data_IF_306978152797
#
_entry.id   IF_306978152797
#
_cell.length_a   1.000
_cell.length_b   1.000
_cell.length_c   1.000
_cell.angle_alpha   90.00
_cell.angle_beta   90.00
_cell.angle_gamma   90.00
#
_symmetry.space_group_name_H-M   'P 1'
#
loop_
_entity.id
_entity.type
_entity.pdbx_description
1 polymer ?
#
# COMPACT_ATOMS: atom_id res chain seq x y z
N UNK A 1 5.83 6.68 20.32
CA UNK A 1 4.38 7.93 18.92
C UNK A 1 6.00 7.68 17.87
N UNK A 2 5.14 7.37 16.73
CA UNK A 2 6.15 7.50 15.74
C UNK A 2 7.34 8.80 15.50
N UNK A 3 8.10 9.23 15.49
CA UNK A 3 8.93 10.32 15.48
C UNK A 3 8.75 10.93 13.64
N UNK A 4 7.94 10.32 12.62
CA UNK A 4 8.27 10.79 11.47
C UNK A 4 7.23 11.02 10.80
N UNK A 5 7.69 12.13 9.50
CA UNK A 5 6.21 12.28 8.65
C UNK A 5 5.90 11.66 7.82
N UNK A 6 4.81 11.66 7.44
CA UNK A 6 4.30 10.64 6.40
C UNK A 6 4.78 10.77 4.88
N UNK A 7 5.69 11.38 4.29
CA UNK A 7 6.59 11.93 3.46
C UNK A 7 7.99 10.85 3.84
N UNK A 8 8.09 11.25 5.19
CA UNK A 8 10.02 10.67 5.05
C UNK A 8 9.27 8.67 5.29
N UNK A 9 8.17 8.35 6.04
CA UNK A 9 7.74 7.17 6.07
C UNK A 9 7.74 6.49 4.55
N UNK A 10 7.07 7.24 3.84
CA UNK A 10 6.53 6.95 2.57
C UNK A 10 7.55 6.62 1.50
N UNK A 11 9.15 7.44 1.44
CA UNK A 11 10.19 7.18 1.31
C UNK A 11 11.17 5.79 1.27
N UNK A 12 11.04 5.93 3.02
CA UNK A 12 11.54 4.64 3.66
C UNK A 12 11.16 3.34 3.10
N UNK A 13 9.73 3.45 3.09
CA UNK A 13 9.05 2.04 2.66
C UNK A 13 8.99 1.75 1.32
N UNK A 14 9.38 2.88 0.19
CA UNK A 14 9.64 2.93 -1.01
C UNK A 14 10.97 2.30 -1.29
N UNK A 15 11.89 2.52 -0.75
CA UNK A 15 12.82 2.00 -0.48
C UNK A 15 13.39 0.34 0.26
N UNK A 16 12.41 0.38 0.41
CA UNK A 16 12.98 -1.03 0.84
C UNK A 16 11.51 -2.20 0.99
N UNK A 17 10.77 -1.47 -0.05
CA UNK A 17 9.38 -2.38 -0.38
C UNK A 17 10.32 -3.49 -1.17
N UNK A 18 10.97 -3.28 -2.10
CA UNK A 18 11.90 -4.13 -3.17
C UNK A 18 12.27 -5.33 -2.02
N UNK A 19 12.79 -5.54 -1.17
CA UNK A 19 13.57 -6.53 -0.55
C UNK A 19 12.25 -7.09 0.12
N UNK A 20 11.20 -6.78 0.94
CA UNK A 20 9.94 -7.28 0.96
C UNK A 20 9.08 -8.09 0.20
N UNK A 21 9.01 -7.28 -0.89
CA UNK A 21 8.63 -7.56 -2.12
C UNK A 21 8.93 -8.99 -2.81
N UNK A 22 10.23 -9.35 -2.38
CA UNK A 22 11.39 -10.73 -3.05
C UNK A 22 10.46 -12.14 -1.80
N UNK A 23 10.00 -11.81 -0.85
CA UNK A 23 9.59 -12.45 -0.02
C UNK A 23 8.02 -13.14 -0.58
N UNK A 24 7.26 -12.02 -0.73
CA UNK A 24 6.20 -12.46 -1.09
C UNK A 24 5.94 -12.59 -2.64
N UNK A 25 6.78 -12.39 -3.39
CA UNK A 25 6.82 -13.11 -4.99
C UNK A 25 7.30 -14.22 -4.78
N UNK A 26 7.93 -14.62 -4.39
CA UNK A 26 8.49 -16.43 -3.96
C UNK A 26 7.35 -16.85 -3.38
N UNK A 27 5.96 -16.53 -3.15
CA UNK A 27 5.31 -17.19 -2.68
C UNK A 27 4.01 -16.97 -3.98
N UNK A 28 4.20 -15.92 -5.52
CA UNK A 28 3.59 -16.08 -6.03
C UNK A 28 2.00 -14.59 -5.87
N UNK A 29 2.33 -13.93 -5.10
CA UNK A 29 2.05 -12.25 -4.81
C UNK A 29 2.70 -11.94 -4.86
N UNK A 30 2.75 -10.21 -4.75
CA UNK A 30 3.20 -9.09 -5.21
C UNK A 30 2.56 -7.69 -4.15
N UNK A 31 3.79 -6.75 -3.79
CA UNK A 31 2.75 -6.00 -2.71
C UNK A 31 2.80 -4.54 -3.66
N UNK A 32 1.58 -3.84 -3.67
CA UNK A 32 1.57 -2.40 -4.43
C UNK A 32 1.81 -1.39 -3.20
N UNK A 33 2.51 -0.87 -2.91
CA UNK A 33 2.39 0.85 -2.35
C UNK A 33 1.16 1.38 -2.64
N UNK A 34 0.02 2.36 -2.16
CA UNK A 34 -1.02 2.80 -2.53
C UNK A 34 -0.37 3.85 -1.78
N UNK A 35 0.32 4.34 -0.57
CA UNK A 35 0.48 5.35 0.52
C UNK A 35 0.55 5.64 1.74
N UNK A 36 0.98 6.73 2.79
CA UNK A 36 0.54 6.47 3.83
C UNK A 36 0.14 7.72 4.54
N UNK A 37 -0.68 7.29 5.41
CA UNK A 37 -1.73 8.40 6.57
C UNK A 37 -0.78 8.21 8.10
N UNK A 38 -0.94 9.16 9.03
CA UNK A 38 -1.11 9.40 9.81
C UNK A 38 0.88 7.57 10.43
N UNK A 39 1.11 7.84 9.90
CA UNK A 39 2.02 6.77 10.52
C UNK A 39 1.75 5.16 10.11
N UNK A 40 0.50 5.50 9.04
CA UNK A 40 -0.15 3.75 8.67
C UNK A 40 -0.15 3.59 6.83
N UNK A 41 0.91 2.55 7.08
CA UNK A 41 1.60 2.15 5.56
C UNK A 41 0.06 1.58 4.78
N UNK A 42 -0.56 1.99 3.77
CA UNK A 42 -1.58 1.25 2.94
C UNK A 42 -0.70 0.80 1.56
N UNK A 43 -1.19 -0.83 2.01
CA UNK A 43 -0.67 -1.44 0.67
C UNK A 43 -1.55 -2.03 0.20
N UNK A 44 -2.01 -2.54 -1.30
CA UNK A 44 -2.67 -3.90 -1.69
C UNK A 44 -1.45 -5.15 -2.33
N UNK A 45 -2.14 -6.64 -1.43
CA UNK A 45 -1.76 -7.50 -2.09
C UNK A 45 -2.36 -7.86 -3.22
N UNK A 46 -1.35 -8.46 -4.41
CA UNK A 46 -1.94 -8.63 -5.41
C UNK A 46 -1.09 -10.21 -5.35
N UNK A 47 -1.75 -11.26 -6.86
CA UNK A 47 -1.60 -12.34 -7.14
C UNK A 47 -2.52 -13.33 -6.13
N UNK A 48 -1.35 -14.28 -5.56
CA UNK A 48 -2.12 -15.40 -5.42
C UNK A 48 -2.61 -15.30 -3.70
N UNK A 49 -1.80 -14.32 -2.98
CA UNK A 49 -2.28 -13.43 -1.86
C UNK A 49 -3.77 -12.92 -1.94
N UNK A 50 -4.34 -12.63 -3.03
CA UNK A 50 -5.56 -12.04 -2.96
C UNK A 50 -6.94 -12.76 -2.96
N UNK A 51 -6.41 -13.86 -3.02
CA UNK A 51 -7.78 -15.03 -3.47
C UNK A 51 -7.93 -16.07 -1.91
N UNK A 52 -7.17 -16.38 -1.11
CA UNK A 52 -7.14 -16.64 0.07
C UNK A 52 -7.28 -15.83 1.45
N UNK A 53 -7.95 -15.47 2.21
CA UNK A 53 -8.21 -14.78 3.45
C UNK A 53 -7.04 -15.08 4.11
N UNK A 54 -6.77 -16.93 4.39
CA UNK A 54 -5.57 -17.05 5.79
C UNK A 54 -4.08 -16.44 5.05
N UNK A 55 -4.17 -17.17 3.98
CA UNK A 55 -2.84 -16.54 3.37
C UNK A 55 -2.12 -14.93 3.34
N UNK A 56 -3.54 -14.01 2.88
CA UNK A 56 -3.76 -12.40 2.94
C UNK A 56 -3.42 -12.16 4.92
N UNK A 57 -3.89 -12.85 5.55
CA UNK A 57 -3.15 -12.01 7.00
C UNK A 57 -1.95 -12.58 7.40
N UNK A 58 -1.79 -13.88 6.85
CA UNK A 58 -0.25 -13.93 7.37
C UNK A 58 0.91 -13.30 6.68
N UNK A 59 0.44 -12.96 5.06
CA UNK A 59 1.78 -12.17 4.44
C UNK A 59 1.28 -10.99 4.89
N UNK A 60 0.52 -10.45 5.21
CA UNK A 60 0.22 -9.34 5.75
C UNK A 60 1.09 -8.97 6.86
N UNK A 61 1.19 -9.90 7.83
CA UNK A 61 1.65 -9.99 9.40
C UNK A 61 3.67 -10.04 9.34
N UNK A 62 3.71 -10.77 7.80
CA UNK A 62 5.21 -10.57 7.55
C UNK A 62 5.65 -9.54 7.26
N UNK A 63 4.72 -9.21 5.95
CA UNK A 63 5.78 -7.64 5.57
C UNK A 63 5.29 -6.37 6.88
N UNK A 64 4.59 -6.36 7.32
CA UNK A 64 4.01 -5.65 8.41
C UNK A 64 5.19 -5.95 9.85
N UNK A 65 5.83 -6.76 9.72
CA UNK A 65 7.10 -6.83 10.80
C UNK A 65 8.15 -6.94 9.82
N UNK A 66 8.22 -7.21 8.55
CA UNK A 66 10.01 -6.83 8.03
C UNK A 66 10.16 -5.35 8.00
N UNK A 67 8.71 -4.50 7.77
CA UNK A 67 8.97 -3.28 7.48
C UNK A 67 9.02 -2.15 9.05
N UNK A 68 8.40 -3.02 9.88
CA UNK A 68 8.91 -2.68 11.36
C UNK A 68 10.15 -3.21 11.69
N UNK A 69 10.97 -3.92 11.40
CA UNK A 69 12.31 -4.07 11.55
C UNK A 69 13.47 -3.05 10.80
N UNK A 70 12.47 -2.64 9.49
CA UNK A 70 13.67 -1.84 8.51
C UNK A 70 13.61 -0.34 9.15
N UNK A 71 12.08 0.02 9.46
CA UNK A 71 12.16 1.45 9.51
C UNK A 71 11.44 2.11 11.26
N UNK A 72 10.88 1.50 11.54
CA UNK A 72 10.08 1.86 12.79
C UNK A 72 8.86 0.31 13.70
N UNK A 73 9.41 -0.11 14.92
CA UNK A 73 8.66 -1.09 15.74
C UNK A 73 6.92 -0.45 15.87
N UNK A 74 6.31 0.66 15.90
CA UNK A 74 4.85 1.24 16.23
C UNK A 74 4.41 1.58 14.32
N UNK A 75 4.62 1.02 13.36
CA UNK A 75 4.90 1.15 11.83
C UNK A 75 3.20 0.06 11.85
N UNK A 76 2.27 0.88 11.33
CA UNK A 76 1.00 0.03 10.93
C UNK A 76 0.51 -0.18 9.27
N UNK A 77 0.27 -1.26 9.14
CA UNK A 77 0.11 -2.06 7.46
C UNK A 77 -1.01 -2.14 7.54
N UNK A 78 -2.16 -1.33 6.20
CA UNK A 78 -3.02 -1.71 6.04
C UNK A 78 -3.11 -2.58 4.47
N UNK A 79 -4.10 -3.66 4.51
CA UNK A 79 -3.83 -4.20 3.31
C UNK A 79 -5.20 -3.52 2.65
N UNK A 80 -5.44 -2.72 1.56
CA UNK A 80 -6.60 -2.72 0.60
C UNK A 80 -7.28 -3.56 0.10
N UNK A 81 -8.70 -4.23 0.37
CA UNK A 81 -9.26 -5.06 -0.09
C UNK A 81 -10.41 -5.21 -0.60
N UNK A 82 -10.80 -3.76 -0.84
CA UNK A 82 -12.65 -3.07 -1.20
C UNK A 82 -13.40 -3.12 -0.23
N UNK A 83 -13.32 -3.86 1.44
CA UNK A 83 -13.73 -3.76 2.08
C UNK A 83 -14.11 -2.60 2.99
N UNK A 84 -15.47 -2.28 3.69
CA UNK A 84 -15.63 -1.51 4.31
C UNK A 84 -14.95 -1.29 5.64
N UNK A 85 -13.71 -2.08 5.91
CA UNK A 85 -13.20 -1.69 6.93
C UNK A 85 -11.20 -1.19 6.74
N UNK A 86 -11.16 -2.35 5.34
CA UNK A 86 -9.76 -1.76 5.02
C UNK A 86 -9.72 -0.56 3.41
N UNK A 87 -10.25 0.61 3.65
CA UNK A 87 -10.18 1.21 2.15
C UNK A 87 -8.92 2.06 2.87
N UNK A 88 -8.47 2.88 1.50
CA UNK A 88 -7.61 4.22 1.76
C UNK A 88 -8.49 5.81 2.09
N UNK A 89 -7.33 6.00 2.94
CA UNK A 89 -8.77 7.10 3.22
C UNK A 89 -8.41 8.51 2.45
N UNK A 90 -9.13 9.68 2.82
CA UNK A 90 -9.11 10.70 1.68
C UNK A 90 -8.38 11.18 1.37
N UNK A 91 -7.43 11.43 2.54
CA UNK A 91 -5.60 12.13 2.88
C UNK A 91 -5.23 11.29 3.03
N UNK A 92 -3.37 10.73 1.86
CA UNK A 92 -2.81 9.70 2.26
C UNK A 92 -1.47 10.83 1.19
N UNK A 93 -0.47 10.13 1.63
CA UNK A 93 1.23 10.77 1.02
C UNK A 93 1.13 9.65 -0.29
N UNK A 94 1.38 9.81 -1.12
CA UNK A 94 2.34 9.52 -2.05
C UNK A 94 3.34 10.86 -2.42
N UNK A 95 4.27 9.91 -3.36
CA UNK A 95 4.82 10.34 -4.03
C UNK A 95 4.42 10.76 -5.74
N UNK A 96 4.22 12.49 -5.55
CA UNK A 96 3.28 13.00 -6.77
C UNK A 96 4.54 12.61 -7.78
N UNK A 97 4.10 11.59 -8.59
CA UNK A 97 4.16 12.08 -10.03
C UNK A 97 2.71 12.34 -10.62
N UNK A 98 2.33 13.54 -11.22
CA UNK A 98 1.40 13.90 -11.44
C UNK A 98 0.72 13.22 -12.85
N UNK A 99 1.02 11.97 -13.04
CA UNK A 99 0.51 11.20 -14.45
C UNK A 99 -0.63 10.42 -13.96
N UNK A 100 -0.87 9.53 -12.80
CA UNK A 100 -1.59 9.14 -12.34
C UNK A 100 -3.34 9.47 -12.08
N UNK A 101 -3.02 11.25 -11.51
CA UNK A 101 -4.65 12.31 -11.36
C UNK A 101 -4.84 12.41 -13.06
N UNK A 102 -3.89 12.66 -13.59
CA UNK A 102 -4.51 12.82 -14.71
C UNK A 102 -5.10 11.68 -15.70
N UNK A 103 -4.87 10.81 -15.43
CA UNK A 103 -5.31 9.24 -15.84
C UNK A 103 -6.67 9.19 -15.74
N UNK A 104 -6.96 8.97 -14.25
CA UNK A 104 -8.40 9.22 -14.12
C UNK A 104 -9.33 9.91 -14.03
N UNK A 105 -8.56 11.51 -13.74
CA UNK A 105 -9.66 12.39 -13.95
C UNK A 105 -10.14 12.20 -15.91
N UNK A 106 -8.94 12.17 -16.39
CA UNK A 106 -9.83 12.25 -18.07
C UNK A 106 -10.19 10.81 -18.69
N UNK A 107 -10.03 10.33 -17.43
CA UNK A 107 -11.38 8.51 -17.91
C UNK A 107 -12.50 8.51 -17.32
N UNK A 108 -12.61 9.87 -16.12
CA UNK A 108 -14.16 9.30 -15.65
C UNK A 108 -14.54 10.80 -16.45
N UNK A 109 -14.07 11.46 -16.96
CA UNK A 109 -14.78 12.75 -17.82
C UNK A 109 -14.72 11.88 -19.53
N UNK A 110 -14.20 11.16 -19.57
CA UNK A 110 -14.43 10.67 -21.00
C UNK A 110 -16.05 9.30 -20.92
N UNK A 111 -15.80 8.73 -19.59
CA UNK A 111 -17.20 7.70 -19.57
C UNK A 111 -18.41 8.84 -19.25
N UNK A 112 -18.27 9.81 -18.44
CA UNK A 112 -19.38 10.71 -17.94
C UNK A 112 -19.84 11.77 -19.49
N UNK A 113 -19.04 11.55 -20.67
CA UNK A 113 -19.42 12.27 -21.58
C UNK A 113 -20.13 11.09 -22.39
N UNK A 114 -20.21 9.85 -22.83
CA UNK A 114 -20.53 8.57 -23.38
C UNK A 114 -21.96 8.10 -22.76
N UNK A 115 -22.13 8.32 -21.42
CA UNK A 115 -23.46 8.37 -20.88
C UNK A 115 -23.97 9.38 -20.71
#
# INVERSE_FOLDING_TARGET
MIPFSDEEIYHAVKINLPKVNMYVNSHGGAIKLLGVSDGTVYIELTGTCHGCSMSLMTTKMVVQRQLRELIHPELNVINVDGSKENKLPEHYFTDHTEEEITTKEKLIDKIKKYF
#
